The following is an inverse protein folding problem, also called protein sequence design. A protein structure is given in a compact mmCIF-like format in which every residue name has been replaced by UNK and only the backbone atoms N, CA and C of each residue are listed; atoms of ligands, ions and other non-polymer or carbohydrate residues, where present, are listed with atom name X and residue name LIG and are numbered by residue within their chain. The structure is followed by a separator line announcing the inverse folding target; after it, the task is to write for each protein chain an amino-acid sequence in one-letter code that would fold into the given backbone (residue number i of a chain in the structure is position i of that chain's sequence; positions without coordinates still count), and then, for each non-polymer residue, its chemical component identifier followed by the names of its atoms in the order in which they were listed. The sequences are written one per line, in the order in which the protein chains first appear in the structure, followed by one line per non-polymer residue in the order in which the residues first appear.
data_IF_769072651132
#
_entry.id   IF_769072651132
#
_cell.length_a   1.000
_cell.length_b   1.000
_cell.length_c   1.000
_cell.angle_alpha   90.00
_cell.angle_beta   90.00
_cell.angle_gamma   90.00
#
_symmetry.space_group_name_H-M   'P 1'
#
loop_
_entity.id
_entity.type
_entity.pdbx_description
1 polymer ?
#
# COMPACT_ATOMS: atom_id res chain seq x y z
N UNK A 1 33.72 -1.30 -4.29
CA UNK A 1 33.92 -2.23 -2.99
C UNK A 1 32.57 -3.11 -2.95
N UNK A 2 32.05 -3.83 -3.17
CA UNK A 2 30.93 -4.64 -2.91
C UNK A 2 31.44 -5.35 -1.41
N UNK A 3 31.11 -4.78 -0.26
CA UNK A 3 30.93 -5.65 0.90
C UNK A 3 29.49 -6.15 1.13
N UNK A 4 29.39 -6.80 1.84
CA UNK A 4 27.99 -7.41 2.53
C UNK A 4 27.42 -7.18 2.92
N UNK A 5 26.47 -6.09 3.17
CA UNK A 5 24.93 -6.00 3.90
C UNK A 5 24.20 -6.92 4.32
N UNK A 6 24.63 -7.33 5.13
CA UNK A 6 24.01 -8.86 5.96
C UNK A 6 22.57 -7.67 5.68
N UNK A 7 21.51 -8.73 5.17
CA UNK A 7 20.06 -8.12 4.94
C UNK A 7 19.33 -7.99 6.25
N UNK A 8 19.33 -6.64 6.31
CA UNK A 8 18.73 -6.42 7.56
C UNK A 8 17.30 -6.84 7.46
N UNK A 9 16.72 -7.34 8.60
CA UNK A 9 15.37 -8.02 8.92
C UNK A 9 14.20 -7.99 8.75
N UNK A 10 14.15 -6.32 8.16
CA UNK A 10 13.02 -5.35 8.01
C UNK A 10 12.89 -5.18 6.42
N UNK A 11 13.78 -5.69 5.73
CA UNK A 11 14.39 -5.47 4.29
C UNK A 11 13.21 -6.05 3.56
N UNK A 12 11.67 -6.06 3.19
CA UNK A 12 10.73 -6.58 2.43
C UNK A 12 11.88 -7.27 0.90
N UNK A 13 12.26 -8.78 0.47
CA UNK A 13 12.51 -8.62 -0.50
C UNK A 13 12.64 -8.19 -1.96
N UNK A 14 11.12 -7.81 -2.00
CA UNK A 14 9.88 -7.29 -2.73
C UNK A 14 10.29 -5.97 -3.11
N UNK A 15 11.27 -5.27 -2.33
CA UNK A 15 11.64 -3.94 -2.80
C UNK A 15 12.87 -4.01 -3.87
N UNK A 16 13.12 -5.20 -3.95
CA UNK A 16 14.54 -5.50 -4.93
C UNK A 16 14.05 -5.43 -6.60
N UNK A 17 12.97 -5.77 -6.47
CA UNK A 17 12.19 -6.43 -7.46
C UNK A 17 11.39 -5.09 -8.03
N UNK A 18 11.22 -3.40 -7.38
CA UNK A 18 10.95 -2.74 -8.01
C UNK A 18 11.47 -2.16 -9.23
N UNK A 19 12.56 -2.68 -8.98
CA UNK A 19 13.06 -2.09 -10.60
C UNK A 19 13.16 -2.89 -11.92
N UNK A 20 12.16 -3.73 -12.27
CA UNK A 20 11.76 -4.47 -13.38
C UNK A 20 10.00 -4.22 -12.96
N UNK A 21 9.81 -3.14 -12.14
CA UNK A 21 8.43 -2.94 -12.58
C UNK A 21 8.18 -1.64 -12.72
N UNK A 22 8.78 -0.42 -12.53
CA UNK A 22 8.79 1.19 -12.68
C UNK A 22 10.11 1.29 -13.46
N UNK A 23 10.31 2.59 -13.77
CA UNK A 23 11.38 3.47 -14.02
C UNK A 23 11.66 4.83 -14.37
N UNK A 24 12.26 5.54 -14.71
CA UNK A 24 12.56 6.82 -14.83
C UNK A 24 11.12 7.23 -15.37
N UNK A 25 10.32 8.85 -14.87
CA UNK A 25 9.29 9.27 -15.25
C UNK A 25 7.81 8.42 -14.91
N UNK A 26 8.18 7.08 -13.88
CA UNK A 26 6.33 6.56 -13.89
C UNK A 26 5.99 7.23 -12.52
N UNK A 27 4.25 6.90 -12.81
CA UNK A 27 3.71 7.59 -11.86
C UNK A 27 3.61 6.40 -10.96
N UNK A 28 3.63 6.60 -9.72
CA UNK A 28 2.75 5.66 -8.43
C UNK A 28 2.37 5.73 -7.18
N UNK A 29 1.20 5.10 -6.82
CA UNK A 29 0.41 5.51 -5.46
C UNK A 29 1.24 4.52 -4.13
N UNK A 30 1.89 4.53 -3.22
CA UNK A 30 1.74 3.72 -2.20
C UNK A 30 0.92 4.00 -0.75
N UNK A 31 0.32 3.09 -0.75
CA UNK A 31 -1.07 3.02 0.02
C UNK A 31 -0.75 2.58 1.48
N UNK A 32 -0.89 2.92 2.49
CA UNK A 32 -0.05 2.38 3.89
C UNK A 32 1.40 2.89 3.50
N UNK A 33 1.72 3.92 3.49
CA UNK A 33 3.19 4.30 3.16
C UNK A 33 3.90 3.88 4.98
N UNK A 34 3.66 4.01 5.84
CA UNK A 34 4.31 3.59 7.17
C UNK A 34 5.18 4.40 7.34
N UNK A 35 6.29 3.75 7.30
CA UNK A 35 8.06 5.01 7.52
C UNK A 35 8.13 4.97 6.13
N UNK A 36 7.74 4.69 5.08
CA UNK A 36 8.14 4.88 3.67
C UNK A 36 8.99 4.17 3.04
N UNK A 37 9.47 3.13 3.41
CA UNK A 37 9.53 1.71 2.90
C UNK A 37 9.95 2.07 1.35
N UNK A 38 8.90 1.58 0.86
CA UNK A 38 8.58 1.62 -0.19
C UNK A 38 8.43 2.87 -1.28
N UNK A 39 8.04 3.99 -0.49
CA UNK A 39 8.02 5.29 -1.04
C UNK A 39 9.30 5.67 -1.30
N UNK A 40 10.20 5.27 -0.44
CA UNK A 40 11.94 6.18 -0.72
C UNK A 40 12.19 4.97 -2.21
N UNK A 41 12.30 3.96 -2.18
CA UNK A 41 12.71 3.07 -3.24
C UNK A 41 12.06 3.44 -4.95
N UNK A 42 10.48 3.63 -4.90
CA UNK A 42 10.05 3.87 -5.76
C UNK A 42 10.39 5.46 -6.12
N UNK A 43 10.49 6.54 -5.47
CA UNK A 43 11.00 8.03 -4.82
C UNK A 43 12.28 8.03 -6.28
N UNK A 44 13.14 6.88 -5.57
CA UNK A 44 14.73 6.72 -6.61
C UNK A 44 14.75 6.55 -8.02
N UNK A 45 13.14 5.36 -8.22
CA UNK A 45 13.32 4.50 -8.97
C UNK A 45 12.95 5.34 -10.15
N UNK A 46 11.68 5.77 -9.79
CA UNK A 46 11.03 7.20 -11.13
C UNK A 46 11.56 8.18 -11.45
N UNK A 47 12.70 8.38 -10.31
CA UNK A 47 13.65 9.40 -10.36
C UNK A 47 12.76 11.11 -10.70
N UNK A 48 13.67 12.41 -10.88
CA UNK A 48 12.92 13.62 -10.98
C UNK A 48 11.99 13.67 -12.07
N UNK A 49 11.54 13.09 -13.00
CA UNK A 49 10.56 13.09 -13.67
C UNK A 49 9.31 12.77 -13.50
N UNK A 50 9.67 11.40 -12.73
CA UNK A 50 8.23 10.58 -12.13
C UNK A 50 7.46 11.57 -11.17
N UNK A 51 6.57 10.75 -10.22
CA UNK A 51 6.23 10.90 -9.03
C UNK A 51 5.27 10.15 -7.99
N UNK A 52 5.82 10.09 -6.70
CA UNK A 52 5.46 9.12 -5.76
C UNK A 52 4.05 9.71 -4.80
N UNK A 53 2.89 8.97 -5.00
CA UNK A 53 2.19 9.72 -3.93
C UNK A 53 1.73 8.78 -2.96
N UNK A 54 2.42 9.21 -1.90
CA UNK A 54 2.97 8.14 -0.74
C UNK A 54 1.29 8.42 0.33
N UNK A 55 0.30 8.23 0.73
CA UNK A 55 -0.84 8.09 1.54
C UNK A 55 -0.90 7.09 2.64
N UNK A 56 -1.13 7.87 3.49
CA UNK A 56 -0.66 7.81 5.26
C UNK A 56 -1.59 8.42 6.28
N UNK A 57 -2.49 7.31 6.68
CA UNK A 57 -3.81 8.40 7.44
C UNK A 57 -3.36 8.37 9.14
N UNK A 58 -2.25 7.63 9.87
CA UNK A 58 -1.34 7.69 10.64
C UNK A 58 -0.99 9.06 10.70
N UNK A 59 -1.29 10.49 11.33
CA UNK A 59 -1.06 11.33 11.03
C UNK A 59 0.40 11.67 12.26
N UNK A 60 0.83 10.79 13.36
CA UNK A 60 2.33 10.58 13.32
C UNK A 60 2.93 10.18 12.16
N UNK A 61 2.96 8.90 11.31
CA UNK A 61 3.88 8.63 10.69
C UNK A 61 3.65 9.52 8.92
N UNK A 62 2.58 10.16 8.76
CA UNK A 62 2.71 11.61 7.72
C UNK A 62 3.01 12.61 8.17
N UNK A 63 3.83 12.62 9.63
CA UNK A 63 4.82 13.74 9.78
C UNK A 63 6.38 13.64 9.80
N UNK A 64 6.32 11.98 9.85
CA UNK A 64 7.63 11.50 9.60
C UNK A 64 7.90 11.16 8.41
N UNK A 65 7.05 11.06 7.36
CA UNK A 65 7.38 11.26 5.73
C UNK A 65 7.63 12.25 5.37
N UNK A 66 6.65 13.31 5.98
CA UNK A 66 7.10 14.98 5.06
C UNK A 66 8.35 15.21 5.37
N UNK A 67 9.36 15.07 7.17
CA UNK A 67 10.05 15.19 7.67
C UNK A 67 10.99 14.36 6.43
N UNK A 68 11.32 13.46 6.58
CA UNK A 68 11.92 12.42 5.60
C UNK A 68 12.33 12.64 4.64
N UNK A 69 10.97 13.50 3.90
CA UNK A 69 11.17 13.91 2.26
C UNK A 69 11.66 15.21 2.23
N UNK A 70 11.89 16.16 3.32
CA UNK A 70 12.59 17.18 3.60
C UNK A 70 13.83 16.59 3.82
N UNK A 71 14.26 15.90 4.48
CA UNK A 71 15.67 15.62 4.53
C UNK A 71 16.20 15.23 3.29
N UNK A 72 15.75 14.68 2.88
CA UNK A 72 16.08 13.49 1.70
C UNK A 72 16.12 14.60 0.37
N UNK A 73 15.50 15.40 0.27
CA UNK A 73 14.68 16.61 -0.84
C UNK A 73 14.16 15.99 -1.91
N UNK A 74 13.10 15.26 -1.66
CA UNK A 74 12.38 14.18 -2.66
C UNK A 74 11.50 14.83 -2.74
N UNK A 75 11.18 16.05 -4.09
CA UNK A 75 10.88 16.70 -4.72
C UNK A 75 9.83 15.74 -5.35
N UNK A 76 9.86 14.69 -6.41
CA UNK A 76 8.90 13.71 -7.12
C UNK A 76 8.03 13.28 -5.87
N UNK A 77 7.74 13.19 -4.72
CA UNK A 77 7.19 12.66 -3.39
C UNK A 77 5.76 13.93 -3.13
N UNK A 78 4.52 13.02 -3.15
CA UNK A 78 3.54 13.88 -2.19
C UNK A 78 3.13 12.86 -1.20
N UNK A 79 2.88 13.40 0.23
CA UNK A 79 2.38 12.82 1.18
C UNK A 79 0.77 13.33 1.41
N UNK A 80 -0.25 12.50 1.30
CA UNK A 80 -1.54 12.24 1.30
C UNK A 80 -1.88 11.87 3.09
N UNK A 81 -2.39 12.42 3.53
CA UNK A 81 -2.53 12.41 4.84
C UNK A 81 -4.46 11.67 4.87
N UNK A 82 -4.64 10.89 4.39
CA UNK A 82 -6.05 10.16 4.34
C UNK A 82 -5.99 8.88 4.19
N UNK A 83 -6.64 8.10 5.06
CA UNK A 83 -7.11 6.42 4.19
C UNK A 83 -8.28 6.31 2.71
N UNK A 84 -7.64 5.45 1.59
CA UNK A 84 -8.35 4.90 1.13
C UNK A 84 -9.31 4.10 1.00
N UNK A 85 -10.86 4.32 0.71
CA UNK A 85 -11.75 3.00 0.94
C UNK A 85 -12.42 3.14 -0.69
N UNK A 86 -13.28 2.78 -0.18
CA UNK A 86 -14.70 2.29 -1.24
C UNK A 86 -15.59 3.85 -1.29
N UNK A 87 -15.73 4.35 -0.26
CA UNK A 87 -16.65 6.00 -0.29
C UNK A 87 -15.61 6.90 0.00
N UNK A 88 -15.70 8.44 -0.32
CA UNK A 88 -15.19 9.25 0.62
C UNK A 88 -15.95 9.65 1.80
N UNK A 89 -15.37 10.40 2.67
CA UNK A 89 -15.76 10.39 4.17
C UNK A 89 -15.03 10.57 5.28
N UNK A 90 -15.33 10.45 6.48
CA UNK A 90 -14.95 10.10 7.75
C UNK A 90 -14.75 8.84 8.11
N UNK A 91 -13.72 8.54 8.60
CA UNK A 91 -13.55 7.17 9.85
C UNK A 91 -12.59 6.98 10.35
N UNK A 92 -12.36 5.63 11.22
CA UNK A 92 -11.35 5.61 12.92
C UNK A 92 -10.77 4.76 12.21
N UNK A 93 -9.34 4.79 12.42
CA UNK A 93 -7.96 3.90 12.67
C UNK A 93 -8.18 2.97 14.15
N UNK A 94 -8.04 2.38 14.28
CA UNK A 94 -8.20 1.17 15.14
C UNK A 94 -6.23 0.83 15.49
N UNK A 95 -5.46 1.66 16.53
CA UNK A 95 -4.05 1.46 16.63
C UNK A 95 -4.08 0.63 18.26
N UNK A 96 -3.64 -0.50 17.49
CA UNK A 96 -3.09 -1.63 18.80
C UNK A 96 -2.26 -0.81 19.30
N UNK A 97 -1.68 -1.12 20.93
CA UNK A 97 -0.95 -1.29 22.04
C UNK A 97 -0.05 -2.27 22.84
N UNK A 98 0.78 -2.13 22.69
CA UNK A 98 1.43 -3.42 23.50
C UNK A 98 2.33 -2.48 24.59
N UNK A 99 2.43 -2.92 26.26
CA UNK A 99 3.04 -2.38 27.23
C UNK A 99 3.11 -0.74 26.63
N UNK A 100 2.22 -0.10 26.75
CA UNK A 100 2.10 1.21 26.05
C UNK A 100 3.14 1.63 25.06
N UNK A 101 3.36 1.00 24.18
CA UNK A 101 3.99 1.19 23.12
C UNK A 101 3.28 0.88 21.63
N UNK A 102 2.94 2.25 20.82
CA UNK A 102 2.48 1.87 19.52
C UNK A 102 2.34 0.87 18.55
N UNK A 103 1.88 -0.01 17.91
CA UNK A 103 2.24 -1.12 17.07
C UNK A 103 1.17 -0.46 15.23
N UNK A 104 2.37 0.30 14.60
CA UNK A 104 1.50 1.12 14.02
C UNK A 104 1.28 0.28 12.45
N UNK A 105 1.90 -1.34 12.13
CA UNK A 105 1.27 -2.31 11.23
C UNK A 105 1.17 -3.76 11.91
N UNK A 106 0.06 -2.54 12.47
CA UNK A 106 -1.29 -3.49 12.44
C UNK A 106 -2.89 -2.72 13.03
N UNK A 107 -2.29 -1.44 12.33
CA UNK A 107 -3.48 -0.24 12.90
C UNK A 107 -4.48 -0.36 11.29
N UNK A 108 -5.88 -0.34 11.61
CA UNK A 108 -6.60 -0.92 10.59
C UNK A 108 -7.97 0.52 10.48
N UNK A 109 -8.23 0.56 9.29
CA UNK A 109 -9.77 1.44 9.07
C UNK A 109 -11.01 0.60 10.05
N UNK A 110 -11.39 1.07 10.79
CA UNK A 110 -12.32 -0.14 11.99
C UNK A 110 -13.81 0.40 11.46
N UNK A 111 -14.36 1.02 10.85
CA UNK A 111 -15.85 1.42 10.37
C UNK A 111 -15.50 0.17 9.34
N UNK A 112 -17.13 -0.71 9.61
CA UNK A 112 -17.48 -1.35 8.88
C UNK A 112 -16.64 -3.00 8.87
N UNK A 113 -16.04 -2.71 10.12
CA UNK A 113 -15.39 -4.67 10.74
C UNK A 113 -16.41 -4.97 11.31
N UNK A 114 -15.92 -6.37 11.40
CA UNK A 114 -16.41 -7.55 12.63
C UNK A 114 -15.52 -7.70 13.98
N UNK A 115 -15.65 -6.46 14.86
CA UNK A 115 -14.63 -6.24 15.59
C UNK A 115 -13.03 -6.04 15.21
N UNK A 116 -12.00 -6.99 16.42
CA UNK A 116 -10.83 -6.70 16.17
C UNK A 116 -10.14 -7.51 15.66
N UNK A 117 -10.33 -8.76 15.00
CA UNK A 117 -10.12 -10.04 14.63
C UNK A 117 -8.95 -10.39 15.31
N UNK A 118 -7.61 -10.39 14.86
CA UNK A 118 -6.29 -11.06 14.75
C UNK A 118 -6.03 -9.75 15.81
N UNK A 119 -6.35 -8.52 15.76
CA UNK A 119 -5.82 -7.43 16.81
C UNK A 119 -6.94 -8.55 18.25
N UNK A 120 -7.54 -9.15 18.63
CA UNK A 120 -7.89 -9.11 19.83
C UNK A 120 -6.87 -9.59 20.67
N UNK A 121 -5.13 -9.82 20.38
CA UNK A 121 -4.33 -9.98 21.43
C UNK A 121 -4.22 -8.63 22.16
N UNK A 122 -4.21 -7.62 21.38
CA UNK A 122 -3.90 -6.35 22.06
C UNK A 122 -5.06 -5.69 23.47
N UNK A 123 -4.28 -5.53 23.93
CA UNK A 123 -4.91 -4.88 25.53
C UNK A 123 -5.70 -3.67 25.25
N UNK A 124 -5.23 -2.82 24.27
CA UNK A 124 -5.47 -1.60 24.15
C UNK A 124 -5.63 -0.88 22.93
N UNK A 125 -6.86 -0.27 22.46
CA UNK A 125 -6.44 0.07 21.14
C UNK A 125 -7.20 2.00 21.36
N UNK A 126 -6.39 2.75 20.38
CA UNK A 126 -6.65 4.10 20.31
C UNK A 126 -6.93 4.37 19.00
N UNK A 127 -8.37 4.94 18.81
CA UNK A 127 -9.48 5.34 17.83
C UNK A 127 -8.44 6.68 17.11
N UNK A 128 -8.68 7.09 16.39
CA UNK A 128 -7.52 7.62 15.60
C UNK A 128 -8.69 8.55 14.58
N UNK A 129 -9.28 9.61 14.47
CA UNK A 129 -10.22 10.32 13.17
C UNK A 129 -9.47 10.84 12.03
N UNK A 130 -9.54 10.13 11.16
CA UNK A 130 -8.96 10.16 9.32
C UNK A 130 -10.02 10.84 8.19
N UNK A 131 -9.67 11.68 7.82
CA UNK A 131 -10.27 11.76 6.18
C UNK A 131 -10.05 10.08 5.29
N UNK A 132 -11.55 9.83 4.74
CA UNK A 132 -11.24 8.58 3.81
C UNK A 132 -11.64 9.04 2.55
N UNK A 133 -10.83 8.86 1.57
CA UNK A 133 -11.23 9.13 -0.06
C UNK A 133 -11.23 7.88 -0.84
N UNK A 134 -11.54 7.90 -2.40
CA UNK A 134 -11.58 6.71 -3.27
C UNK A 134 -10.02 6.71 -3.90
N UNK A 135 -9.62 5.96 -4.80
CA UNK A 135 -8.61 5.75 -4.99
C UNK A 135 -9.36 6.71 -6.32
N UNK A 136 -10.07 6.56 -6.89
CA UNK A 136 -10.70 7.36 -8.31
C UNK A 136 -10.51 8.04 -7.99
N UNK A 137 -11.47 8.71 -6.59
CA UNK A 137 -11.29 10.42 -6.18
C UNK A 137 -9.66 11.14 -6.07
N UNK A 138 -9.32 10.33 -5.46
CA UNK A 138 -7.44 10.94 -5.31
C UNK A 138 -6.85 10.69 -6.67
N UNK A 139 -7.03 9.91 -7.66
CA UNK A 139 -6.53 10.15 -8.57
C UNK A 139 -7.23 11.31 -9.76
N UNK A 140 -8.18 11.40 -10.13
CA UNK A 140 -8.98 12.64 -10.84
C UNK A 140 -8.64 13.82 -9.84
N UNK A 141 -8.64 14.21 -8.80
CA UNK A 141 -8.32 15.33 -7.82
C UNK A 141 -6.72 15.37 -8.14
N UNK A 142 -6.13 14.70 -8.58
CA UNK A 142 -4.57 14.94 -8.84
C UNK A 142 -4.13 15.02 -10.19
N UNK A 143 -5.32 15.11 -11.26
CA UNK A 143 -5.46 14.71 -12.68
C UNK A 143 -4.26 13.89 -12.83
N UNK A 144 -3.96 13.02 -12.26
CA UNK A 144 -2.85 12.25 -13.27
C UNK A 144 -3.10 11.76 -15.11
N UNK A 145 -2.26 11.94 -14.87
CA UNK A 145 -1.72 11.16 -16.73
C UNK A 145 -1.38 9.81 -16.72
N UNK A 146 -1.10 9.25 -15.65
CA UNK A 146 -0.73 7.72 -16.14
C UNK A 146 -0.57 7.64 -14.57
N UNK A 147 -1.12 6.16 -14.33
CA UNK A 147 -0.14 5.32 -13.25
C UNK A 147 0.14 3.84 -13.05
N UNK A 148 1.78 3.17 -13.12
CA UNK A 148 1.98 2.44 -13.14
C UNK A 148 2.61 1.48 -12.39
N UNK A 149 2.27 1.84 -10.98
CA UNK A 149 2.03 0.88 -9.98
C UNK A 149 1.17 1.33 -9.11
N UNK A 150 0.66 0.65 -7.91
CA UNK A 150 0.22 0.77 -6.81
C UNK A 150 0.99 -0.13 -5.61
N UNK A 151 1.52 0.09 -4.74
CA UNK A 151 1.79 -0.71 -3.57
C UNK A 151 0.58 -0.74 -2.93
N UNK A 152 -0.02 -1.33 -2.00
CA UNK A 152 -1.33 -1.80 -1.25
C UNK A 152 -0.81 -2.15 -0.23
N UNK A 153 -0.62 -1.87 0.99
CA UNK A 153 -0.61 -2.55 2.31
C UNK A 153 -1.60 -1.67 3.68
N UNK A 154 -2.56 -2.11 3.28
CA UNK A 154 -4.36 -1.49 4.45
C UNK A 154 -4.25 -2.29 5.40
N UNK A 155 -3.80 -3.54 5.94
CA UNK A 155 -4.09 -3.86 7.13
C UNK A 155 -5.69 -4.48 7.05
N UNK A 156 -6.30 -5.26 5.97
CA UNK A 156 -7.16 -5.72 5.69
C UNK A 156 -8.45 -5.06 4.87
N UNK A 157 -8.14 -3.53 4.29
CA UNK A 157 -9.18 -2.88 3.66
C UNK A 157 -9.01 -3.18 2.05
N UNK A 158 -8.41 -3.97 1.81
CA UNK A 158 -8.25 -4.11 0.24
C UNK A 158 -8.80 -4.44 -0.43
N UNK A 159 -9.81 -4.85 -0.56
CA UNK A 159 -11.37 -5.20 -1.25
C UNK A 159 -12.15 -3.68 -1.31
N UNK A 160 -11.78 -3.20 -0.19
CA UNK A 160 -12.87 -1.56 -0.22
C UNK A 160 -11.57 -0.29 -1.20
N UNK A 161 -10.37 -0.45 -1.21
CA UNK A 161 -9.34 0.35 -1.87
C UNK A 161 -9.54 -0.17 -3.30
N UNK A 162 -9.99 -1.78 -3.92
CA UNK A 162 -9.96 -1.69 -5.02
C UNK A 162 -11.39 -1.72 -5.38
N UNK A 163 -12.59 -1.94 -4.57
CA UNK A 163 -13.67 -0.87 -4.96
C UNK A 163 -13.82 0.62 -5.55
N UNK A 164 -13.20 1.29 -4.26
CA UNK A 164 -12.99 2.54 -4.57
C UNK A 164 -11.66 2.92 -5.67
N UNK A 165 -11.70 2.40 -6.58
CA UNK A 165 -10.30 2.63 -7.36
C UNK A 165 -10.74 1.37 -8.71
N UNK A 166 -12.13 0.97 -8.94
CA UNK A 166 -12.32 0.42 -10.22
C UNK A 166 -12.31 1.32 -11.30
N UNK A 167 -12.17 2.15 -11.67
CA UNK A 167 -12.54 2.78 -12.71
C UNK A 167 -10.98 3.13 -13.02
N UNK A 168 -10.22 3.49 -12.01
CA UNK A 168 -8.37 3.73 -12.20
C UNK A 168 -7.95 2.29 -12.31
N UNK A 169 -8.30 1.50 -11.76
CA UNK A 169 -7.95 0.38 -12.14
C UNK A 169 -7.56 -0.31 -14.09
N UNK A 170 -9.20 -0.06 -14.27
CA UNK A 170 -9.34 -0.16 -15.54
C UNK A 170 -9.19 0.68 -16.75
N UNK A 171 -8.75 1.98 -16.50
CA UNK A 171 -8.16 3.05 -16.91
C UNK A 171 -6.83 2.77 -17.13
N UNK A 172 -5.88 3.02 -16.08
CA UNK A 172 -4.58 2.69 -16.20
C UNK A 172 -3.88 1.20 -15.89
N UNK A 173 -4.68 0.50 -15.94
CA UNK A 173 -4.21 -0.88 -15.62
C UNK A 173 -2.54 -0.90 -15.03
N UNK A 174 -2.36 -0.05 -13.58
CA UNK A 174 -0.73 -0.28 -13.38
C UNK A 174 -1.18 -1.58 -12.59
N UNK A 175 0.83 -1.90 -11.98
CA UNK A 175 1.35 -3.10 -11.96
C UNK A 175 0.55 -2.74 -10.22
N UNK A 176 -0.12 -3.55 -9.77
CA UNK A 176 -0.27 -3.83 -7.99
C UNK A 176 1.16 -4.63 -7.39
N UNK A 177 0.95 -4.10 -6.05
CA UNK A 177 1.81 -4.86 -5.45
C UNK A 177 0.96 -4.58 -3.88
N UNK A 178 0.67 -6.19 -3.77
CA UNK A 178 -0.48 -5.99 -2.50
C UNK A 178 -0.15 -6.98 -1.66
N UNK A 179 0.24 -6.84 -0.44
CA UNK A 179 0.10 -7.51 0.88
C UNK A 179 -1.06 -8.02 1.22
N UNK A 180 -1.13 -9.10 1.29
CA UNK A 180 -2.44 -10.46 1.28
C UNK A 180 -2.35 -11.55 3.04
N UNK A 181 -3.19 -10.55 3.71
CA UNK A 181 -2.89 -11.59 5.09
C UNK A 181 -4.54 -12.11 5.34
N UNK A 182 -4.91 -13.58 5.21
CA UNK A 182 -6.27 -13.92 5.86
C UNK A 182 -7.05 -13.66 6.97
N UNK A 183 -5.83 -12.95 8.07
CA UNK A 183 -6.27 -12.79 9.11
C UNK A 183 -6.94 -11.62 9.44
N UNK A 184 -6.36 -10.42 8.43
CA UNK A 184 -6.62 -9.24 8.23
C UNK A 184 -7.62 -8.85 7.08
N UNK A 185 -8.59 -10.12 6.50
CA UNK A 185 -9.28 -10.00 5.70
C UNK A 185 -10.52 -10.55 6.17
N UNK A 186 -10.29 -11.64 7.11
CA UNK A 186 -11.61 -12.08 7.76
C UNK A 186 -12.25 -10.76 8.37
N UNK A 187 -11.70 -9.75 9.23
CA UNK A 187 -12.49 -8.62 9.80
C UNK A 187 -12.98 -7.73 9.08
N UNK A 188 -13.44 -7.75 8.01
CA UNK A 188 -14.02 -7.57 7.12
C UNK A 188 -14.78 -8.28 5.75
N UNK A 189 -15.19 -9.57 6.06
CA UNK A 189 -15.81 -10.63 5.83
C UNK A 189 -15.38 -10.90 4.28
N UNK A 190 -13.87 -10.60 4.09
CA UNK A 190 -13.26 -11.21 3.00
C UNK A 190 -12.23 -12.15 3.10
N UNK A 191 -11.26 -12.54 1.71
CA UNK A 191 -10.57 -13.34 2.00
C UNK A 191 -9.54 -13.20 0.84
N UNK A 192 -8.36 -13.73 1.11
CA UNK A 192 -7.31 -13.63 -0.34
C UNK A 192 -7.76 -13.90 -1.48
N UNK A 193 -8.83 -15.59 -1.78
CA UNK A 193 -9.17 -15.80 -3.07
C UNK A 193 -10.10 -14.91 -2.91
N UNK A 194 -10.81 -14.16 -2.61
CA UNK A 194 -11.73 -13.35 -2.95
C UNK A 194 -10.95 -11.89 -3.84
N UNK A 195 -10.10 -11.10 -2.98
CA UNK A 195 -9.34 -10.17 -3.68
C UNK A 195 -8.25 -10.68 -4.95
N UNK A 196 -7.90 -11.81 -4.84
CA UNK A 196 -6.89 -12.50 -6.02
C UNK A 196 -7.99 -12.32 -7.21
N UNK A 197 -9.18 -12.96 -7.08
CA UNK A 197 -10.37 -13.12 -7.81
C UNK A 197 -10.80 -12.32 -8.68
N UNK A 198 -11.31 -10.92 -8.14
CA UNK A 198 -11.42 -9.85 -8.31
C UNK A 198 -10.30 -9.27 -9.27
N UNK A 199 -8.90 -9.30 -8.88
CA UNK A 199 -8.35 -8.86 -9.58
C UNK A 199 -7.61 -9.47 -10.91
N UNK A 200 -7.91 -11.06 -10.85
CA UNK A 200 -7.91 -11.74 -11.90
C UNK A 200 -9.32 -11.59 -13.01
N UNK A 201 -10.27 -11.50 -13.01
CA UNK A 201 -11.37 -10.59 -13.47
C UNK A 201 -11.59 -9.50 -13.90
N UNK A 202 -10.37 -8.52 -13.36
CA UNK A 202 -9.96 -7.61 -14.11
C UNK A 202 -8.55 -7.79 -15.23
N UNK A 203 -8.50 -8.93 -15.58
CA UNK A 203 -7.55 -9.46 -15.97
C UNK A 203 -6.02 -9.48 -15.53
N UNK A 204 -5.85 -9.41 -14.38
CA UNK A 204 -4.13 -9.07 -13.60
C UNK A 204 -4.11 -10.71 -12.99
N UNK A 205 -2.50 -11.05 -13.60
CA UNK A 205 -1.83 -12.29 -13.38
C UNK A 205 -0.81 -11.83 -11.98
N UNK A 206 -1.54 -12.96 -10.86
CA UNK A 206 -0.50 -13.09 -9.85
C UNK A 206 1.02 -13.71 -10.21
N UNK A 207 2.11 -13.09 -9.51
CA UNK A 207 3.42 -13.81 -8.95
C UNK A 207 3.94 -13.29 -7.84
N UNK A 208 4.96 -13.62 -7.66
CA UNK A 208 5.77 -13.75 -5.99
C UNK A 208 7.13 -13.53 -6.34
N UNK A 209 8.08 -12.85 -5.07
CA UNK A 209 9.38 -12.17 -5.66
C UNK A 209 9.75 -13.60 -5.18
N UNK A 210 11.04 -14.33 -6.03
CA UNK A 210 11.78 -15.74 -5.80
C UNK A 210 13.36 -15.46 -5.88
N UNK A 211 13.93 -15.68 -5.41
CA UNK A 211 15.51 -15.38 -5.91
C UNK A 211 15.52 -14.42 -7.45
N UNK A 212 15.32 -13.19 -7.16
CA UNK A 212 15.29 -12.37 -7.86
C UNK A 212 14.84 -11.83 -8.87
N UNK A 213 13.65 -12.55 -9.04
CA UNK A 213 12.60 -12.57 -10.24
C UNK A 213 11.44 -12.51 -9.74
N UNK A 214 10.43 -12.14 -10.47
CA UNK A 214 9.25 -11.97 -10.21
C UNK A 214 8.69 -13.70 -10.90
N UNK A 215 7.80 -14.53 -10.43
CA UNK A 215 7.64 -15.80 -10.70
C UNK A 215 6.08 -16.23 -10.46
N UNK A 216 5.40 -16.45 -11.84
CA UNK A 216 3.71 -16.58 -11.75
C UNK A 216 3.35 -17.31 -10.10
N UNK A 217 2.52 -16.84 -9.59
CA UNK A 217 2.10 -17.74 -8.90
C UNK A 217 1.50 -16.82 -7.12
N UNK A 218 0.60 -17.46 -6.55
CA UNK A 218 0.75 -16.58 -4.92
C UNK A 218 1.36 -17.26 -3.80
N UNK A 219 2.56 -16.69 -3.74
CA UNK A 219 3.62 -17.46 -1.96
C UNK A 219 3.51 -16.16 -1.22
N UNK A 220 3.51 -16.64 -0.07
CA UNK A 220 3.80 -15.21 1.02
C UNK A 220 2.81 -14.04 1.08
N UNK A 221 2.88 -13.35 1.64
CA UNK A 221 1.58 -12.11 1.94
C UNK A 221 1.96 -11.29 0.87
N UNK A 222 2.69 -11.12 0.07
CA UNK A 222 3.36 -9.84 -0.55
C UNK A 222 3.34 -10.03 -2.28
N UNK A 223 2.00 -9.96 -3.11
CA UNK A 223 1.62 -10.45 -4.39
C UNK A 223 1.58 -9.63 -5.50
N UNK A 224 2.39 -9.44 -6.51
CA UNK A 224 2.64 -8.67 -7.50
C UNK A 224 1.66 -9.37 -8.34
N UNK A 225 0.53 -8.14 -8.43
CA UNK A 225 -0.43 -8.09 -9.62
C UNK A 225 -0.40 -7.63 -10.99
N UNK A 226 0.23 -8.67 -12.27
CA UNK A 226 0.84 -7.99 -13.31
C UNK A 226 -0.24 -6.84 -14.15
N UNK A 227 0.14 -5.94 -14.33
CA UNK A 227 -0.77 -5.38 -15.61
C UNK A 227 -1.18 -6.09 -16.86
N UNK A 228 -2.68 -6.20 -17.05
CA UNK A 228 -3.25 -7.21 -18.17
C UNK A 228 -2.28 -6.62 -19.48
N UNK A 229 -2.12 -7.14 -20.28
CA UNK A 229 -1.58 -7.06 -21.75
C UNK A 229 -2.46 -6.03 -22.27
N UNK A 230 -1.88 -5.67 -23.12
CA UNK A 230 -2.78 -4.02 -24.14
C UNK A 230 -3.94 -4.24 -24.61
#
# INVERSE_FOLDING_TARGET
MRAGARRAPFVEDEVLGLGGLVGPGAVCVDVGAEYGLYTWSLADLVGPAGAVHAVEPQPDLGRLLRFGRWLVAARNVTIHGLALGDEPGAGHLSQPSRGGVRVHGRTFLADGTHGLGSNAEFSRHRSIDVRVDTLDGLVDRLGLPRLDLIKADVEGAEDRLLAGGEATLRRFRPHLLVELEDRHLERFDTSVDAVVQRLKDLGYAPSHWERGEWRPGIVGRNVLFRAPAA
#
